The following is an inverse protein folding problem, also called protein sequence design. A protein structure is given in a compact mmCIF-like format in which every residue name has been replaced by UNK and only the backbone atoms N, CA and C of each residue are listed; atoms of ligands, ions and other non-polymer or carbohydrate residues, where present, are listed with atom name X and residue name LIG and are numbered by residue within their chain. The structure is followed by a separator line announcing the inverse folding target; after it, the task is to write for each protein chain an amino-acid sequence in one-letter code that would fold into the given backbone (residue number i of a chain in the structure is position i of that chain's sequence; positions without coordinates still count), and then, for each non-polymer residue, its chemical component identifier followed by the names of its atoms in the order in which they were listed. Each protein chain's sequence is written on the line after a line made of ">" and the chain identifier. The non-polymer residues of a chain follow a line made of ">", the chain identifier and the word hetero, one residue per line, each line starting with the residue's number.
data_IF_137195162844
#
_entry.id   IF_137195162844
#
_cell.length_a   1.000
_cell.length_b   1.000
_cell.length_c   1.000
_cell.angle_alpha   90.00
_cell.angle_beta   90.00
_cell.angle_gamma   90.00
#
_symmetry.space_group_name_H-M   'P 1'
#
loop_
_entity.id
_entity.type
_entity.pdbx_description
1 polymer ?
2 water ?
#
# COMPACT_ATOMS: atom_id res chain seq x y z
N UNK A 3 -9.40 -4.41 17.39
CA UNK A 3 -8.75 -5.65 16.99
C UNK A 3 -7.90 -5.43 15.74
N UNK A 4 -7.19 -4.31 15.71
CA UNK A 4 -6.32 -4.00 14.58
C UNK A 4 -5.05 -4.84 14.68
N UNK A 5 -4.74 -5.57 13.61
CA UNK A 5 -3.62 -6.49 13.60
C UNK A 5 -2.87 -6.41 12.28
N UNK A 6 -1.60 -6.80 12.31
CA UNK A 6 -0.80 -6.88 11.09
C UNK A 6 -1.34 -7.99 10.21
N UNK A 7 -1.54 -7.69 8.93
CA UNK A 7 -1.96 -8.64 7.91
C UNK A 7 -0.77 -9.20 7.14
N UNK A 8 0.18 -8.34 6.79
CA UNK A 8 1.33 -8.72 5.98
C UNK A 8 2.44 -7.72 6.25
N UNK A 9 3.68 -8.19 6.25
CA UNK A 9 4.83 -7.31 6.42
C UNK A 9 6.01 -7.84 5.62
N UNK A 10 6.91 -6.95 5.25
CA UNK A 10 8.08 -7.35 4.49
C UNK A 10 8.74 -6.16 3.81
N UNK A 11 9.87 -6.46 3.17
CA UNK A 11 10.62 -5.43 2.46
C UNK A 11 10.02 -5.16 1.08
N UNK A 12 9.94 -3.88 0.73
CA UNK A 12 9.50 -3.44 -0.58
C UNK A 12 10.51 -2.42 -1.08
N UNK A 13 10.77 -2.40 -2.38
CA UNK A 13 11.59 -1.35 -2.96
C UNK A 13 10.67 -0.20 -3.34
N UNK A 14 10.76 0.92 -2.63
CA UNK A 14 9.84 2.03 -2.85
C UNK A 14 10.51 3.09 -3.71
N UNK A 15 9.79 3.56 -4.72
CA UNK A 15 10.30 4.67 -5.52
C UNK A 15 9.99 5.98 -4.80
N UNK A 16 10.98 6.86 -4.73
CA UNK A 16 10.77 8.13 -4.05
C UNK A 16 9.75 8.98 -4.79
N UNK A 17 8.92 9.69 -4.02
CA UNK A 17 7.97 10.60 -4.64
C UNK A 17 8.66 11.88 -5.10
N UNK A 18 9.78 12.23 -4.47
CA UNK A 18 10.58 13.41 -4.74
C UNK A 18 11.75 13.09 -5.67
N UNK A 19 12.53 12.07 -5.32
CA UNK A 19 13.79 11.76 -6.00
C UNK A 19 13.57 10.86 -7.21
N UNK A 20 12.65 9.91 -7.11
CA UNK A 20 12.35 8.89 -8.12
C UNK A 20 13.39 7.78 -8.17
N UNK A 21 14.36 7.77 -7.26
CA UNK A 21 15.20 6.61 -7.06
C UNK A 21 14.45 5.58 -6.23
N UNK A 22 15.02 4.39 -6.11
CA UNK A 22 14.38 3.29 -5.41
C UNK A 22 15.17 2.93 -4.16
N UNK A 23 14.47 2.77 -3.04
CA UNK A 23 15.11 2.45 -1.77
C UNK A 23 14.32 1.36 -1.06
N UNK A 24 15.00 0.45 -0.38
CA UNK A 24 14.27 -0.57 0.39
C UNK A 24 13.63 0.04 1.62
N UNK A 25 12.39 -0.37 1.88
CA UNK A 25 11.65 0.04 3.06
C UNK A 25 10.94 -1.18 3.62
N UNK A 26 10.86 -1.28 4.95
CA UNK A 26 10.18 -2.39 5.60
C UNK A 26 8.76 -1.96 5.93
N UNK A 27 7.78 -2.58 5.27
CA UNK A 27 6.39 -2.15 5.38
C UNK A 27 5.53 -3.15 6.13
N UNK A 28 4.58 -2.63 6.89
CA UNK A 28 3.58 -3.43 7.58
C UNK A 28 2.21 -2.91 7.18
N UNK A 29 1.34 -3.81 6.74
CA UNK A 29 -0.05 -3.52 6.44
C UNK A 29 -0.92 -4.09 7.55
N UNK A 30 -1.80 -3.26 8.12
CA UNK A 30 -2.74 -3.69 9.15
C UNK A 30 -4.14 -3.80 8.57
N UNK A 31 -4.99 -4.57 9.27
CA UNK A 31 -6.32 -4.86 8.75
C UNK A 31 -7.27 -3.67 8.82
N UNK A 32 -6.86 -2.57 9.45
CA UNK A 32 -7.63 -1.34 9.41
C UNK A 32 -7.20 -0.41 8.29
N UNK A 33 -6.26 -0.83 7.43
CA UNK A 33 -5.82 0.00 6.33
C UNK A 33 -4.50 0.72 6.55
N UNK A 34 -4.01 0.75 7.79
CA UNK A 34 -2.74 1.39 8.08
C UNK A 34 -1.62 0.71 7.30
N UNK A 35 -0.79 1.51 6.63
CA UNK A 35 0.33 0.99 5.86
C UNK A 35 1.52 1.85 6.24
N UNK A 36 2.48 1.24 6.93
CA UNK A 36 3.54 1.99 7.57
C UNK A 36 4.89 1.41 7.14
N UNK A 37 5.81 2.28 6.76
CA UNK A 37 7.09 1.86 6.20
C UNK A 37 8.25 2.48 6.97
N UNK A 38 9.24 1.64 7.28
CA UNK A 38 10.39 2.02 8.08
C UNK A 38 11.68 1.88 7.27
N UNK A 39 12.67 2.69 7.65
CA UNK A 39 14.00 2.54 7.08
C UNK A 39 14.61 1.20 7.45
N UNK A 40 14.37 0.74 8.68
CA UNK A 40 14.90 -0.52 9.17
C UNK A 40 13.76 -1.38 9.69
N UNK A 41 13.93 -2.69 9.61
CA UNK A 41 12.93 -3.60 10.17
C UNK A 41 12.80 -3.35 11.67
N UNK A 42 11.60 -3.05 12.18
CA UNK A 42 11.39 -2.67 13.59
C UNK A 42 11.73 -3.79 14.56
N UNK A 49 11.82 4.07 16.44
CA UNK A 49 11.96 4.98 15.31
C UNK A 49 10.62 5.32 14.68
N UNK A 50 10.43 6.59 14.35
CA UNK A 50 9.26 6.99 13.60
C UNK A 50 9.35 6.41 12.19
N UNK A 51 8.23 6.03 11.59
CA UNK A 51 8.28 5.50 10.22
C UNK A 51 8.58 6.60 9.22
N UNK A 52 9.17 6.19 8.11
CA UNK A 52 9.36 7.10 6.98
C UNK A 52 8.08 7.28 6.20
N UNK A 53 7.22 6.27 6.16
CA UNK A 53 5.97 6.34 5.41
C UNK A 53 4.82 5.90 6.29
N UNK A 54 3.66 6.52 6.10
CA UNK A 54 2.52 6.25 6.96
C UNK A 54 1.28 6.72 6.22
N UNK A 55 0.47 5.79 5.73
CA UNK A 55 -0.74 6.19 5.03
C UNK A 55 -1.75 5.06 5.01
N UNK A 56 -3.02 5.43 4.95
CA UNK A 56 -4.09 4.45 4.86
C UNK A 56 -4.28 4.03 3.42
N UNK A 57 -4.55 2.73 3.22
CA UNK A 57 -4.90 2.20 1.91
C UNK A 57 -6.41 2.15 1.68
N UNK A 58 -7.21 2.68 2.60
CA UNK A 58 -8.65 2.73 2.37
C UNK A 58 -8.94 3.51 1.09
N UNK A 59 -9.86 2.99 0.29
CA UNK A 59 -10.30 3.61 -0.97
C UNK A 59 -9.19 3.71 -2.01
N UNK A 60 -8.16 2.87 -1.89
CA UNK A 60 -7.08 2.87 -2.86
C UNK A 60 -7.46 2.08 -4.10
N UNK A 61 -6.79 2.41 -5.19
CA UNK A 61 -6.80 1.65 -6.43
C UNK A 61 -5.41 1.06 -6.61
N UNK A 62 -5.35 -0.21 -6.96
CA UNK A 62 -4.08 -0.88 -7.21
C UNK A 62 -3.84 -1.01 -8.70
N UNK A 63 -2.64 -0.65 -9.14
CA UNK A 63 -2.24 -0.82 -10.53
C UNK A 63 -0.95 -1.62 -10.58
N UNK A 64 -0.74 -2.33 -11.68
CA UNK A 64 0.49 -3.08 -11.89
C UNK A 64 1.16 -2.57 -13.16
N UNK A 65 2.49 -2.53 -13.14
CA UNK A 65 3.23 -2.13 -14.32
C UNK A 65 4.55 -2.88 -14.35
N UNK A 66 5.17 -2.90 -15.53
CA UNK A 66 6.44 -3.58 -15.72
C UNK A 66 7.57 -2.63 -16.06
N UNK A 67 7.32 -1.33 -16.14
CA UNK A 67 8.35 -0.39 -16.55
C UNK A 67 8.37 0.80 -15.61
N UNK A 68 9.56 1.32 -15.26
CA UNK A 68 10.85 0.78 -15.71
C UNK A 68 11.26 -0.52 -15.03
N UNK A 69 10.63 -0.87 -13.91
CA UNK A 69 11.01 -2.13 -13.27
C UNK A 69 9.90 -3.17 -13.38
N UNK A 70 10.24 -4.43 -13.67
CA UNK A 70 9.22 -5.49 -13.65
C UNK A 70 8.65 -5.64 -12.25
N UNK A 71 7.44 -6.19 -12.18
CA UNK A 71 6.85 -6.53 -10.89
C UNK A 71 6.64 -5.29 -10.02
N UNK A 72 6.20 -4.20 -10.65
CA UNK A 72 5.88 -2.98 -9.92
C UNK A 72 4.39 -2.93 -9.65
N UNK A 73 4.04 -2.47 -8.46
CA UNK A 73 2.66 -2.15 -8.16
C UNK A 73 2.57 -0.74 -7.60
N UNK A 74 1.44 -0.09 -7.89
CA UNK A 74 1.18 1.29 -7.50
C UNK A 74 -0.10 1.33 -6.68
N UNK A 75 -0.06 2.01 -5.54
CA UNK A 75 -1.24 2.29 -4.73
C UNK A 75 -1.61 3.74 -5.00
N UNK A 76 -2.80 3.97 -5.57
CA UNK A 76 -3.24 5.31 -5.92
C UNK A 76 -4.47 5.67 -5.10
N UNK A 77 -4.45 6.85 -4.49
CA UNK A 77 -5.56 7.32 -3.67
C UNK A 77 -5.90 8.75 -4.08
N UNK A 78 -7.19 9.08 -4.05
CA UNK A 78 -7.67 10.42 -4.35
C UNK A 78 -8.19 11.02 -3.06
N UNK A 79 -7.53 12.07 -2.58
CA UNK A 79 -7.90 12.70 -1.31
C UNK A 79 -8.07 14.19 -1.53
N UNK A 80 -9.30 14.68 -1.38
CA UNK A 80 -9.64 16.05 -1.74
C UNK A 80 -9.22 16.33 -3.17
N UNK A 81 -8.27 17.24 -3.36
CA UNK A 81 -7.80 17.59 -4.70
C UNK A 81 -6.51 16.89 -5.08
N UNK A 82 -5.89 16.14 -4.18
CA UNK A 82 -4.58 15.56 -4.44
C UNK A 82 -4.67 14.08 -4.78
N UNK A 83 -3.83 13.65 -5.71
CA UNK A 83 -3.62 12.24 -6.01
C UNK A 83 -2.36 11.81 -5.29
N UNK A 84 -2.49 10.87 -4.37
CA UNK A 84 -1.36 10.27 -3.69
C UNK A 84 -1.04 8.97 -4.42
N UNK A 85 0.23 8.77 -4.74
CA UNK A 85 0.67 7.52 -5.33
C UNK A 85 1.83 6.97 -4.51
N UNK A 86 1.88 5.65 -4.42
CA UNK A 86 3.02 4.96 -3.82
C UNK A 86 3.41 3.83 -4.75
N UNK A 87 4.67 3.81 -5.17
CA UNK A 87 5.14 2.89 -6.19
C UNK A 87 6.15 1.94 -5.58
N UNK A 88 5.94 0.64 -5.78
CA UNK A 88 6.72 -0.40 -5.13
C UNK A 88 7.15 -1.45 -6.14
N UNK A 89 8.35 -2.00 -5.93
CA UNK A 89 8.89 -3.08 -6.74
C UNK A 89 9.27 -4.24 -5.83
N UNK A 90 8.98 -5.46 -6.29
CA UNK A 90 9.43 -6.69 -5.66
C UNK A 90 10.05 -7.59 -6.72
N UNK A 91 10.77 -8.62 -6.27
CA UNK A 91 11.61 -9.36 -7.20
C UNK A 91 10.84 -10.32 -8.11
N UNK A 92 9.67 -10.79 -7.70
CA UNK A 92 8.96 -11.78 -8.48
C UNK A 92 7.50 -11.36 -8.67
N UNK A 93 6.87 -11.81 -9.75
CA UNK A 93 5.44 -11.53 -9.91
C UNK A 93 4.58 -12.17 -8.84
N UNK A 94 5.02 -13.32 -8.31
CA UNK A 94 4.27 -13.97 -7.24
C UNK A 94 4.24 -13.11 -5.98
N UNK A 95 5.38 -12.53 -5.60
CA UNK A 95 5.39 -11.61 -4.47
C UNK A 95 4.51 -10.39 -4.72
N UNK A 96 4.52 -9.86 -5.95
CA UNK A 96 3.63 -8.75 -6.25
C UNK A 96 2.18 -9.15 -6.05
N UNK A 97 1.80 -10.34 -6.51
CA UNK A 97 0.42 -10.79 -6.34
C UNK A 97 0.08 -10.94 -4.87
N UNK A 98 1.02 -11.43 -4.07
CA UNK A 98 0.77 -11.58 -2.63
C UNK A 98 0.48 -10.22 -1.99
N UNK A 99 1.28 -9.21 -2.32
CA UNK A 99 1.07 -7.88 -1.73
C UNK A 99 -0.20 -7.24 -2.24
N UNK A 100 -0.44 -7.29 -3.55
CA UNK A 100 -1.63 -6.62 -4.08
C UNK A 100 -2.90 -7.30 -3.61
N UNK A 101 -2.90 -8.63 -3.49
CA UNK A 101 -4.07 -9.31 -2.96
C UNK A 101 -4.31 -8.94 -1.51
N UNK A 102 -3.25 -8.89 -0.70
CA UNK A 102 -3.43 -8.50 0.70
C UNK A 102 -3.99 -7.08 0.83
N UNK A 103 -3.40 -6.13 0.09
CA UNK A 103 -3.87 -4.75 0.15
C UNK A 103 -5.32 -4.66 -0.33
N UNK A 104 -5.65 -5.35 -1.44
CA UNK A 104 -7.00 -5.27 -1.98
C UNK A 104 -8.01 -5.86 -1.01
N UNK A 105 -7.65 -6.96 -0.33
CA UNK A 105 -8.56 -7.56 0.63
C UNK A 105 -8.83 -6.61 1.79
N UNK A 106 -7.79 -5.96 2.31
CA UNK A 106 -7.98 -4.98 3.38
C UNK A 106 -8.87 -3.83 2.90
N UNK A 107 -8.58 -3.30 1.70
CA UNK A 107 -9.38 -2.20 1.16
C UNK A 107 -10.83 -2.61 0.95
N UNK A 108 -11.06 -3.84 0.51
CA UNK A 108 -12.42 -4.32 0.27
C UNK A 108 -13.19 -4.47 1.58
N UNK A 109 -12.52 -4.93 2.64
CA UNK A 109 -13.19 -4.98 3.94
C UNK A 109 -13.57 -3.59 4.42
N UNK A 110 -12.67 -2.62 4.24
CA UNK A 110 -12.99 -1.25 4.62
C UNK A 110 -14.12 -0.68 3.77
N UNK A 111 -14.19 -1.04 2.49
CA UNK A 111 -15.27 -0.56 1.64
C UNK A 111 -16.61 -1.13 2.09
N UNK A 112 -16.62 -2.40 2.49
CA UNK A 112 -17.85 -2.99 3.03
C UNK A 112 -18.32 -2.21 4.25
N UNK A 113 -17.39 -1.91 5.16
CA UNK A 113 -17.73 -1.09 6.33
C UNK A 113 -18.30 0.27 5.92
N UNK A 114 -17.67 0.92 4.94
CA UNK A 114 -18.13 2.22 4.48
C UNK A 114 -19.56 2.13 3.94
N UNK A 115 -19.85 1.10 3.14
CA UNK A 115 -21.19 0.91 2.60
C UNK A 115 -22.20 0.69 3.72
N UNK A 116 -21.83 -0.09 4.73
CA UNK A 116 -22.74 -0.31 5.85
C UNK A 116 -23.00 0.96 6.64
N UNK A 117 -22.07 1.91 6.62
CA UNK A 117 -22.27 3.16 7.33
C UNK A 117 -22.95 4.23 6.49
N UNK A 118 -22.80 4.20 5.16
CA UNK A 118 -23.23 5.30 4.31
C UNK A 118 -24.48 5.01 3.49
N UNK A 119 -24.78 3.75 3.20
CA UNK A 119 -25.93 3.44 2.35
C UNK A 119 -27.22 3.51 3.15
N UNK A 120 -28.24 4.14 2.55
CA UNK A 120 -29.61 4.12 3.07
C UNK A 120 -29.69 4.62 4.51
N UNK A 121 -29.07 5.77 4.76
CA UNK A 121 -29.10 6.38 6.08
C UNK A 121 -30.49 6.92 6.41
#
# INVERSE_FOLDING_TARGET
>A
MSDVAIVKEGWLHKRGEYIKTWRPRYFLLKNDGTFIGYKERPQDVDQREAPLNNFSVAQCQLMKTERPRPNTFIIRCLQWTTVIEATFHVETPEEREEWTTAIQTVADGLKKQEEEEMDFR
#
